data_IF_017422626804
#
_entry.id   IF_017422626804
#
_cell.length_a   1.000
_cell.length_b   1.000
_cell.length_c   1.000
_cell.angle_alpha   90.00
_cell.angle_beta   90.00
_cell.angle_gamma   90.00
#
_symmetry.space_group_name_H-M   'P 1'
#
loop_
_entity.id
_entity.type
_entity.pdbx_description
1 polymer ?
#
# COMPACT_ATOMS: atom_id res chain seq x y z
N UNK A 1 -17.06 -49.64 8.03
CA UNK A 1 -16.02 -49.44 7.02
C UNK A 1 -17.01 -47.77 6.26
N UNK A 2 -18.22 -47.83 5.48
CA UNK A 2 -19.11 -47.10 4.91
C UNK A 2 -19.10 -45.82 5.79
N UNK A 3 -19.73 -45.88 7.18
CA UNK A 3 -19.74 -44.77 7.93
C UNK A 3 -18.49 -43.88 8.05
N UNK A 4 -17.41 -44.33 8.59
CA UNK A 4 -16.29 -43.55 8.89
C UNK A 4 -15.75 -42.61 7.66
N UNK A 5 -16.05 -43.66 6.58
CA UNK A 5 -15.57 -42.74 5.05
C UNK A 5 -16.49 -41.67 4.58
N UNK A 6 -17.83 -41.55 4.84
CA UNK A 6 -18.77 -40.68 4.83
C UNK A 6 -18.74 -40.02 5.92
N UNK A 7 -17.78 -39.61 7.10
CA UNK A 7 -17.76 -38.75 8.15
C UNK A 7 -16.15 -38.09 7.53
N UNK A 8 -15.48 -38.79 6.98
CA UNK A 8 -13.98 -38.31 6.78
C UNK A 8 -14.22 -37.51 5.35
N UNK A 9 -15.17 -37.65 4.78
CA UNK A 9 -15.63 -36.59 3.24
C UNK A 9 -16.42 -35.37 3.67
N UNK A 10 -17.37 -35.64 5.08
CA UNK A 10 -17.83 -34.57 5.07
C UNK A 10 -17.03 -33.60 6.09
N UNK A 11 -15.80 -33.81 6.79
CA UNK A 11 -15.24 -33.24 7.54
C UNK A 11 -13.98 -32.40 6.47
N UNK A 12 -13.62 -33.25 5.31
CA UNK A 12 -12.91 -32.66 4.11
C UNK A 12 -13.57 -31.78 3.62
N UNK A 13 -14.99 -31.88 3.19
CA UNK A 13 -16.20 -31.17 2.65
C UNK A 13 -15.49 -29.85 3.39
N UNK A 14 -15.98 -30.09 4.40
CA UNK A 14 -16.44 -28.82 5.62
C UNK A 14 -14.75 -27.29 5.71
N UNK A 15 -13.76 -28.16 5.34
CA UNK A 15 -12.68 -27.66 5.25
C UNK A 15 -11.87 -26.96 4.45
N UNK A 16 -12.99 -27.56 3.34
CA UNK A 16 -12.71 -26.76 2.04
C UNK A 16 -13.93 -25.49 1.76
N UNK A 17 -14.60 -25.01 2.79
CA UNK A 17 -15.24 -23.86 3.11
C UNK A 17 -14.46 -23.00 3.75
N UNK A 18 -13.84 -23.25 4.37
CA UNK A 18 -12.19 -22.26 5.11
C UNK A 18 -11.57 -21.61 4.40
N UNK A 19 -11.79 -21.17 2.63
CA UNK A 19 -11.80 -20.35 2.08
C UNK A 19 -11.38 -19.00 2.57
N UNK A 20 -10.44 -18.21 2.86
CA UNK A 20 -10.33 -17.08 3.55
C UNK A 20 -10.89 -15.96 1.99
N UNK A 21 -12.02 -16.02 2.28
CA UNK A 21 -12.74 -14.69 0.93
C UNK A 21 -12.11 -14.19 1.88
N UNK A 22 -10.84 -13.43 0.60
CA UNK A 22 -10.45 -11.73 0.86
C UNK A 22 -11.84 -10.68 0.38
N UNK A 23 -12.74 -10.94 1.07
CA UNK A 23 -13.22 -9.80 0.86
C UNK A 23 -12.60 -8.16 0.55
N UNK A 24 -13.28 -7.37 -0.43
CA UNK A 24 -12.62 -6.71 -1.23
C UNK A 24 -12.70 -5.82 -0.08
N UNK A 25 -11.73 -4.63 0.33
CA UNK A 25 -11.53 -3.81 1.26
C UNK A 25 -12.53 -2.80 1.04
N UNK A 26 -12.59 -1.98 2.16
CA UNK A 26 -12.99 -0.48 1.85
C UNK A 26 -12.15 0.56 2.46
N UNK A 27 -12.06 1.81 1.97
CA UNK A 27 -10.87 3.10 2.54
C UNK A 27 -11.52 2.86 3.68
N UNK A 28 -12.07 2.94 4.18
CA UNK A 28 -12.14 3.15 5.83
C UNK A 28 -11.79 1.85 6.27
N UNK A 29 -11.70 0.85 6.19
CA UNK A 29 -10.75 -0.32 6.98
C UNK A 29 -9.43 0.05 7.41
N UNK A 30 -8.69 0.72 6.38
CA UNK A 30 -7.21 1.29 6.72
C UNK A 30 -7.31 2.58 7.62
N UNK A 31 -7.48 2.09 9.44
CA UNK A 31 -7.56 2.56 9.89
C UNK A 31 -6.82 2.92 11.03
N UNK A 32 -5.64 1.81 11.23
CA UNK A 32 -5.18 1.48 11.82
C UNK A 32 -3.29 2.39 11.42
N UNK A 33 -3.32 3.06 12.33
CA UNK A 33 -2.02 3.98 12.68
C UNK A 33 -0.47 3.34 12.28
N UNK A 34 0.05 3.22 11.03
CA UNK A 34 1.27 2.21 11.00
C UNK A 34 2.37 3.74 11.04
N UNK A 35 2.27 4.66 11.24
CA UNK A 35 3.62 5.28 11.13
C UNK A 35 2.99 7.03 11.53
N UNK A 36 3.40 7.44 12.86
CA UNK A 36 2.99 8.83 13.20
C UNK A 36 4.12 9.76 12.64
N UNK A 37 4.57 10.33 12.27
CA UNK A 37 6.03 11.58 12.20
C UNK A 37 6.39 12.27 13.06
N UNK A 38 7.23 12.24 13.67
CA UNK A 38 7.87 13.23 14.54
C UNK A 38 7.69 14.55 14.21
N UNK A 39 8.65 14.92 13.20
CA UNK A 39 8.92 16.68 12.88
C UNK A 39 8.08 16.87 11.55
N UNK A 40 7.21 15.98 10.64
CA UNK A 40 6.26 16.26 9.97
C UNK A 40 5.10 16.23 10.18
N UNK A 41 4.22 16.86 9.17
CA UNK A 41 2.41 16.96 9.48
C UNK A 41 1.84 16.95 7.93
N UNK A 42 0.75 17.07 8.15
CA UNK A 42 -0.13 16.92 6.65
C UNK A 42 -0.36 15.71 6.03
N UNK A 43 0.86 14.63 6.56
CA UNK A 43 -0.23 13.39 5.87
C UNK A 43 -0.01 12.13 6.79
N UNK A 44 -0.44 11.00 7.01
CA UNK A 44 -0.70 9.88 7.57
C UNK A 44 -0.70 8.38 6.91
N UNK A 45 0.41 7.82 7.00
CA UNK A 45 0.14 6.37 6.91
C UNK A 45 -0.79 5.21 7.73
N UNK A 46 -1.57 4.14 6.94
CA UNK A 46 -2.74 3.79 7.78
C UNK A 46 -2.55 2.77 6.91
N UNK A 47 -2.92 1.18 7.70
CA UNK A 47 -2.95 -0.22 7.43
C UNK A 47 -4.47 -0.56 7.58
N UNK A 48 -4.58 -1.89 7.28
CA UNK A 48 -6.27 -2.26 7.64
C UNK A 48 -5.66 -3.72 8.28
N UNK A 49 -6.49 -4.37 8.90
CA UNK A 49 -6.01 -5.60 9.78
C UNK A 49 -6.62 -6.50 8.42
N UNK A 50 -5.16 -7.26 9.12
CA UNK A 50 -5.00 -8.49 8.19
C UNK A 50 -4.32 -8.39 6.92
N UNK A 51 -3.93 -6.79 6.55
CA UNK A 51 -3.52 -6.71 5.13
C UNK A 51 -2.07 -6.38 5.28
N UNK A 52 -1.41 -6.35 4.18
CA UNK A 52 -0.05 -5.95 4.09
C UNK A 52 -0.17 -4.38 3.47
N UNK A 53 -0.91 -3.85 2.62
CA UNK A 53 -1.06 -2.85 1.54
C UNK A 53 -1.23 -1.54 2.77
N UNK A 54 -0.90 -0.46 1.94
CA UNK A 54 -0.87 1.08 2.92
C UNK A 54 -1.40 1.72 2.40
N UNK A 55 -2.24 2.59 3.21
CA UNK A 55 -2.72 4.00 2.51
C UNK A 55 -1.90 5.02 2.79
N UNK A 56 -1.42 5.54 2.16
CA UNK A 56 -0.77 7.07 2.29
C UNK A 56 -1.82 8.34 2.12
N UNK A 57 -2.39 9.21 3.09
CA UNK A 57 -3.33 10.14 3.14
C UNK A 57 -2.15 11.57 3.06
N UNK A 58 -2.34 12.35 2.16
CA UNK A 58 -2.02 13.63 1.95
C UNK A 58 -2.52 14.85 2.20
N UNK A 59 -2.42 15.86 2.75
CA UNK A 59 -3.60 16.85 2.93
C UNK A 59 -2.65 18.36 2.93
N UNK A 60 -3.58 19.17 2.05
CA UNK A 60 -2.99 20.35 1.50
C UNK A 60 -1.43 20.22 1.08
N UNK A 61 -1.43 19.27 -0.25
CA UNK A 61 0.24 18.46 -0.39
C UNK A 61 0.98 19.40 -1.19
N UNK A 62 0.43 20.46 -1.78
CA UNK A 62 1.89 21.70 -2.13
C UNK A 62 1.07 23.13 -1.61
N UNK A 63 2.42 24.25 -1.52
CA UNK A 63 1.86 25.30 -1.43
C UNK A 63 0.68 26.12 -1.46
N UNK A 64 0.09 26.56 -0.87
CA UNK A 64 -1.27 27.45 -1.48
C UNK A 64 -2.71 26.21 -1.30
N UNK A 65 -2.25 25.35 -1.12
CA UNK A 65 -3.72 24.39 -1.45
C UNK A 65 -4.23 24.51 0.12
N UNK A 66 -5.48 24.65 -0.05
CA UNK A 66 -6.63 24.38 0.78
C UNK A 66 -7.87 23.51 0.68
N UNK A 67 -8.05 22.93 1.86
CA UNK A 67 -8.49 21.74 1.86
C UNK A 67 -8.55 20.47 0.67
N UNK A 68 -7.59 20.48 0.15
CA UNK A 68 -7.00 19.27 -0.96
C UNK A 68 -6.74 18.09 0.16
N UNK A 69 -7.06 17.29 -0.36
CA UNK A 69 -6.65 15.56 0.33
C UNK A 69 -6.16 14.77 -1.23
N UNK A 70 -5.30 14.25 -1.11
CA UNK A 70 -4.62 13.11 -2.02
C UNK A 70 -4.51 12.03 -1.85
N UNK A 71 -4.44 10.91 -1.69
CA UNK A 71 -4.19 9.47 -1.49
C UNK A 71 -3.47 9.00 -2.42
N UNK A 72 -2.20 7.88 -1.95
CA UNK A 72 -1.50 6.95 -2.52
C UNK A 72 -1.45 5.57 -1.80
N UNK A 73 -2.15 4.31 -2.46
CA UNK A 73 -2.29 3.25 -2.26
C UNK A 73 -0.82 2.31 -2.32
N UNK A 74 -0.75 1.71 -1.68
CA UNK A 74 0.67 0.46 -1.73
C UNK A 74 0.47 -0.30 -1.67
N UNK A 75 0.08 -1.32 -2.86
CA UNK A 75 -0.29 -2.73 -2.92
C UNK A 75 0.58 -3.46 -2.32
N UNK A 76 0.62 -4.55 -1.45
CA UNK A 76 1.38 -5.28 -0.99
C UNK A 76 0.59 -6.69 -1.18
N UNK A 77 1.82 -8.20 -1.68
CA UNK A 77 1.17 -9.12 -1.81
C UNK A 77 -0.34 -9.39 -2.95
N UNK A 78 -0.17 -8.81 -3.78
CA UNK A 78 -1.28 -9.18 -4.73
C UNK A 78 -2.47 -8.43 -4.44
N UNK A 79 -2.68 -7.94 -2.53
CA UNK A 79 -3.81 -7.74 -2.33
C UNK A 79 -4.65 -6.82 -3.51
N UNK A 80 -6.14 -6.72 -3.42
CA UNK A 80 -7.04 -5.73 -3.88
C UNK A 80 -7.05 -4.75 -3.60
N UNK A 81 -6.97 -3.38 -4.90
CA UNK A 81 -6.69 -2.45 -4.51
C UNK A 81 -8.76 -1.70 -3.69
N UNK A 82 -8.82 -1.04 -2.90
CA UNK A 82 -9.93 -0.69 -2.14
C UNK A 82 -11.21 -0.25 -3.24
N UNK A 83 -12.49 -0.76 -2.95
CA UNK A 83 -13.60 -0.50 -3.64
C UNK A 83 -13.81 0.96 -3.57
N UNK A 84 -13.90 1.67 -4.94
CA UNK A 84 -14.30 2.91 -5.10
C UNK A 84 -12.89 3.99 -4.79
N UNK A 85 -11.77 3.47 -5.08
CA UNK A 85 -10.81 4.41 -4.50
C UNK A 85 -9.94 4.99 -5.73
N UNK A 86 -10.22 6.09 -5.68
CA UNK A 86 -9.80 7.01 -6.37
C UNK A 86 -7.99 7.94 -6.84
N UNK A 87 -7.61 7.08 -6.09
CA UNK A 87 -6.13 8.16 -5.67
C UNK A 87 -5.26 7.49 -6.48
N UNK A 88 -4.08 7.66 -6.56
CA UNK A 88 -2.62 6.79 -7.32
C UNK A 88 -2.17 5.73 -6.51
N UNK A 89 -2.16 4.48 -7.33
CA UNK A 89 -1.81 3.28 -6.46
C UNK A 89 -0.59 3.03 -7.18
N UNK A 90 0.90 2.44 -6.53
CA UNK A 90 1.92 1.99 -6.69
C UNK A 90 1.30 0.06 -6.13
N UNK A 91 2.10 -0.71 -7.26
CA UNK A 91 2.00 -1.71 -6.72
C UNK A 91 3.79 -1.84 -6.74
N UNK A 92 3.76 -3.01 -5.42
CA UNK A 92 4.90 -3.26 -4.79
C UNK A 92 5.60 -2.32 -4.40
N UNK A 93 7.54 -2.59 -4.61
CA UNK A 93 8.31 -1.54 -4.31
C UNK A 93 7.89 -0.60 -5.82
N UNK A 94 8.77 0.68 -5.61
CA UNK A 94 9.42 2.03 -6.80
C UNK A 94 10.63 1.64 -6.66
N UNK A 95 10.51 0.44 -7.26
CA UNK A 95 11.91 -0.14 -8.53
C UNK A 95 12.80 0.84 -9.27
N UNK A 96 12.31 2.10 -10.22
CA UNK A 96 12.69 2.93 -11.15
C UNK A 96 12.12 4.32 -10.64
N UNK A 97 12.84 5.15 -10.23
CA UNK A 97 12.46 6.72 -9.69
C UNK A 97 12.83 7.49 -10.97
N UNK A 98 12.46 8.19 -10.89
CA UNK A 98 12.57 9.30 -11.84
C UNK A 98 12.95 10.19 -11.11
N UNK A 99 14.37 11.06 -10.41
CA UNK A 99 14.35 11.89 -9.31
C UNK A 99 14.54 13.87 -10.35
N UNK A 100 13.79 14.46 -9.52
CA UNK A 100 13.27 15.51 -10.31
C UNK A 100 14.43 17.03 -9.53
N UNK A 101 15.09 16.58 -8.56
CA UNK A 101 15.78 17.20 -7.43
C UNK A 101 16.69 16.28 -7.21
N UNK A 102 18.06 17.00 -7.36
CA UNK A 102 19.13 16.95 -6.14
C UNK A 102 18.73 15.93 -5.25
N UNK A 103 17.84 16.99 -4.68
CA UNK A 103 17.58 16.72 -2.97
C UNK A 103 16.90 15.66 -3.09
N UNK A 104 16.37 15.26 -3.85
CA UNK A 104 15.50 13.27 -3.70
C UNK A 104 16.53 12.15 -3.76
N UNK A 105 17.70 12.43 -4.58
CA UNK A 105 18.96 11.75 -4.89
C UNK A 105 19.54 11.54 -3.49
N UNK A 106 19.69 13.08 -2.73
CA UNK A 106 20.36 12.47 -1.16
C UNK A 106 19.58 12.11 -0.52
N UNK A 107 18.17 11.93 -0.43
CA UNK A 107 17.15 11.38 0.55
C UNK A 107 17.44 9.95 0.06
N UNK A 108 17.29 9.61 -1.30
CA UNK A 108 17.10 8.30 -1.43
C UNK A 108 18.45 7.89 -1.31
N UNK A 109 19.78 7.78 -1.61
CA UNK A 109 20.90 8.10 -1.42
C UNK A 109 21.25 7.48 0.57
N UNK A 110 20.38 8.17 1.27
CA UNK A 110 20.25 8.16 2.77
C UNK A 110 19.75 6.98 3.19
N UNK A 111 19.17 6.47 2.44
CA UNK A 111 18.51 5.18 3.05
C UNK A 111 18.26 3.59 2.21
N UNK A 112 19.77 4.26 1.28
CA UNK A 112 20.24 3.43 0.45
C UNK A 112 19.59 2.52 -0.80
N UNK A 113 18.60 3.30 -1.10
CA UNK A 113 18.20 3.24 -2.61
C UNK A 113 18.42 4.50 -3.91
N UNK A 114 19.64 5.07 -3.68
CA UNK A 114 19.97 5.07 -5.04
C UNK A 114 19.90 4.60 -6.30
N UNK A 115 20.36 3.41 -6.15
CA UNK A 115 20.71 2.16 -7.42
C UNK A 115 18.57 2.41 -7.98
N UNK A 116 17.66 2.73 -7.35
CA UNK A 116 16.36 2.61 -7.97
C UNK A 116 16.16 4.00 -8.95
N UNK A 117 17.37 4.98 -9.10
CA UNK A 117 17.19 5.55 -9.81
C UNK A 117 17.28 5.66 -11.22
N UNK A 118 16.96 6.06 -11.84
CA UNK A 118 16.57 5.44 -13.67
C UNK A 118 16.94 6.77 -14.22
N UNK A 119 16.57 8.01 -13.98
CA UNK A 119 16.22 9.00 -14.68
C UNK A 119 17.09 10.67 -13.39
N UNK A 120 17.35 11.34 -14.12
CA UNK A 120 17.80 12.82 -13.07
C UNK A 120 17.19 14.01 -14.42
N UNK A 121 16.40 14.60 -13.18
CA UNK A 121 16.70 16.18 -14.19
C UNK A 121 17.48 16.88 -14.50
N UNK A 122 17.30 17.21 -15.77
CA UNK A 122 18.92 18.22 -16.26
C UNK A 122 20.60 17.20 -16.31
N UNK A 123 20.33 16.04 -16.55
CA UNK A 123 21.28 15.17 -17.38
C UNK A 123 21.28 15.14 -18.67
N UNK A 124 22.31 15.99 -19.21
CA UNK A 124 22.55 15.88 -20.82
C UNK A 124 21.28 16.83 -21.79
N UNK A 125 20.44 17.94 -21.10
CA UNK A 125 20.20 18.57 -22.33
C UNK A 125 20.16 20.16 -22.32
#
# INVERSE_FOLDING_TARGET
>A
MNALKNLSLILLLSLAFTGCHNKSSKINDFNLLLYAPEYASGFDIKGAGGKESVLITVRNPWQGADSVTTWLFIVRNGEEVPEGFAGQVLKGDAKRIVAMSSTHIAMLDAIGEVRCITGVSGIDY
#
